data_IF_492701781871
#
_entry.id   IF_492701781871
#
_cell.length_a   1.000
_cell.length_b   1.000
_cell.length_c   1.000
_cell.angle_alpha   90.00
_cell.angle_beta   90.00
_cell.angle_gamma   90.00
#
_symmetry.space_group_name_H-M   'P 1'
#
loop_
_entity.id
_entity.type
_entity.pdbx_description
1 polymer ?
#
# COMPACT_ATOMS: atom_id res chain seq x y z
N UNK A 1 9.63 -15.56 5.10
CA UNK A 1 9.10 -13.80 4.87
C UNK A 1 9.97 -13.30 4.92
N UNK A 2 11.00 -12.09 4.60
CA UNK A 2 11.87 -10.95 4.58
C UNK A 2 11.00 -9.52 4.75
N UNK A 3 11.41 -9.00 6.28
CA UNK A 3 11.45 -7.97 6.32
C UNK A 3 12.33 -6.88 6.85
N UNK A 4 12.74 -5.63 5.85
CA UNK A 4 13.92 -5.39 5.64
C UNK A 4 13.15 -3.39 5.94
N UNK A 5 13.57 -3.28 6.88
CA UNK A 5 14.00 -1.60 8.07
C UNK A 5 14.40 -0.63 7.02
N UNK A 6 14.86 0.44 6.45
CA UNK A 6 15.76 1.55 6.93
C UNK A 6 15.46 2.29 7.08
N UNK A 7 16.33 3.06 7.86
CA UNK A 7 15.76 4.29 8.67
C UNK A 7 16.99 5.62 8.40
N UNK A 8 16.64 6.63 8.13
CA UNK A 8 17.66 7.10 8.23
C UNK A 8 17.61 8.78 8.91
N UNK A 9 18.60 9.77 9.45
CA UNK A 9 18.09 10.85 10.22
C UNK A 9 19.06 11.52 10.02
N UNK A 10 19.22 12.97 9.84
CA UNK A 10 19.72 14.12 9.69
C UNK A 10 19.98 15.26 9.83
N UNK A 11 20.20 16.35 10.69
CA UNK A 11 20.02 17.83 10.51
C UNK A 11 20.63 18.13 9.38
N UNK A 12 19.50 19.21 8.57
CA UNK A 12 20.24 19.97 7.58
C UNK A 12 20.56 21.14 8.03
N UNK A 13 21.31 22.09 7.11
CA UNK A 13 21.45 23.85 7.12
C UNK A 13 20.13 24.58 8.16
N UNK A 14 19.78 25.37 8.16
CA UNK A 14 18.59 26.10 8.80
C UNK A 14 18.05 25.77 9.94
N UNK A 15 18.51 24.91 11.18
CA UNK A 15 17.95 24.19 11.09
C UNK A 15 16.47 22.80 11.17
N UNK A 16 16.52 22.83 9.84
CA UNK A 16 15.65 21.82 9.43
C UNK A 16 16.33 20.13 9.72
N UNK A 17 15.23 19.48 10.69
CA UNK A 17 15.55 17.99 10.41
C UNK A 17 15.09 17.30 9.60
N UNK A 18 15.98 15.93 9.19
CA UNK A 18 14.79 15.26 7.65
C UNK A 18 15.10 13.92 8.18
N UNK A 19 14.04 13.34 8.11
CA UNK A 19 14.27 11.63 8.70
C UNK A 19 13.60 11.02 7.19
N UNK A 20 14.19 9.87 6.67
CA UNK A 20 13.77 9.12 6.27
C UNK A 20 13.53 7.62 6.51
N UNK A 21 12.31 6.98 6.19
CA UNK A 21 12.52 5.79 6.41
C UNK A 21 11.60 4.70 5.12
N UNK A 22 12.39 3.94 5.19
CA UNK A 22 12.50 2.96 4.00
C UNK A 22 11.65 1.61 4.78
N UNK A 23 10.66 0.80 3.56
CA UNK A 23 10.15 -0.37 4.45
C UNK A 23 10.29 -1.30 2.66
N UNK A 24 10.57 -2.86 2.62
CA UNK A 24 10.35 -3.88 2.16
C UNK A 24 9.78 -4.96 2.74
N UNK A 25 8.89 -5.22 2.49
CA UNK A 25 7.99 -6.86 2.95
C UNK A 25 7.88 -7.64 2.30
N UNK A 26 7.95 -9.14 2.60
CA UNK A 26 7.75 -10.26 0.90
C UNK A 26 6.65 -10.45 1.22
N UNK A 27 6.09 -10.81 0.30
CA UNK A 27 4.55 -10.90 0.00
C UNK A 27 3.94 -12.08 1.15
N UNK A 28 2.92 -11.65 1.22
CA UNK A 28 1.78 -12.64 2.37
C UNK A 28 1.76 -13.68 1.93
N UNK A 29 1.59 -14.88 2.06
CA UNK A 29 1.21 -16.13 1.86
C UNK A 29 0.19 -16.15 1.43
N UNK A 30 -0.38 -16.79 0.42
CA UNK A 30 -2.06 -17.20 -0.07
C UNK A 30 -1.82 -18.53 -0.77
N UNK A 31 -3.39 -19.21 0.01
CA UNK A 31 -3.79 -20.60 -1.37
C UNK A 31 -4.19 -20.18 -2.52
N UNK A 32 -3.39 -20.82 -3.34
CA UNK A 32 -3.99 -20.39 -5.11
C UNK A 32 -5.58 -21.12 -5.51
N UNK A 33 -5.72 -20.74 -5.93
CA UNK A 33 -7.06 -21.65 -6.52
C UNK A 33 -6.28 -21.93 -7.78
N UNK A 34 -7.68 -23.43 -7.76
CA UNK A 34 -7.32 -24.32 -9.02
C UNK A 34 -8.48 -24.64 -9.61
N UNK A 35 -8.75 -24.69 -10.83
CA UNK A 35 -9.97 -25.24 -11.54
C UNK A 35 -10.11 -26.91 -10.50
N UNK A 36 -11.20 -27.20 -9.98
CA UNK A 36 -11.70 -28.51 -10.08
C UNK A 36 -13.37 -28.65 -10.89
N UNK A 37 -13.71 -28.91 -12.04
CA UNK A 37 -14.45 -28.75 -12.63
C UNK A 37 -14.43 -27.42 -13.15
N UNK A 38 -16.19 -26.77 -13.36
CA UNK A 38 -15.97 -26.09 -14.08
C UNK A 38 -15.91 -24.36 -12.90
N UNK A 39 -15.69 -25.11 -11.99
CA UNK A 39 -15.73 -23.43 -10.63
C UNK A 39 -14.15 -23.19 -10.06
N UNK A 40 -13.46 -22.48 -9.89
CA UNK A 40 -12.04 -22.19 -9.05
C UNK A 40 -12.49 -22.41 -7.32
N UNK A 41 -11.73 -23.60 -6.85
CA UNK A 41 -12.37 -23.58 -5.93
C UNK A 41 -10.15 -23.30 -4.89
N UNK A 42 -10.36 -23.77 -3.79
CA UNK A 42 -9.07 -23.43 -2.73
C UNK A 42 -8.21 -24.77 -3.30
N UNK A 43 -7.23 -24.75 -3.70
CA UNK A 43 -6.29 -25.61 -3.50
C UNK A 43 -5.59 -26.39 -2.01
N UNK A 44 -6.36 -26.84 -1.63
CA UNK A 44 -6.22 -27.48 -0.20
C UNK A 44 -4.85 -28.68 -0.17
N UNK A 45 -4.06 -29.17 -1.08
CA UNK A 45 -3.18 -29.82 -1.00
C UNK A 45 -1.97 -28.61 -1.13
N UNK A 46 -2.15 -27.14 -1.39
CA UNK A 46 -1.25 -26.38 -1.74
C UNK A 46 -1.35 -25.01 -0.93
N UNK A 47 -2.00 -25.03 0.35
CA UNK A 47 -2.35 -23.90 1.56
C UNK A 47 -1.08 -23.18 2.13
N UNK A 48 -1.38 -21.98 1.73
CA UNK A 48 -0.18 -21.41 2.38
C UNK A 48 0.90 -21.11 0.76
N UNK A 49 0.99 -21.79 -0.16
CA UNK A 49 2.40 -22.18 -0.51
C UNK A 49 2.76 -20.95 -1.64
N UNK A 50 1.42 -20.42 -2.45
CA UNK A 50 2.06 -19.31 -2.81
C UNK A 50 1.82 -17.95 -2.29
N UNK A 51 3.21 -16.79 -2.57
CA UNK A 51 3.26 -15.52 -2.13
C UNK A 51 2.57 -14.29 -3.06
N UNK A 52 2.16 -13.60 -2.51
CA UNK A 52 1.45 -12.21 -3.14
C UNK A 52 2.56 -11.53 -3.11
N UNK A 53 2.47 -9.77 -3.75
CA UNK A 53 3.50 -8.83 -4.37
C UNK A 53 4.22 -9.03 -3.24
N UNK A 54 5.42 -8.15 -3.51
CA UNK A 54 6.26 -7.79 -2.03
C UNK A 54 5.29 -6.28 -1.67
N UNK A 55 5.46 -5.75 -0.20
CA UNK A 55 5.05 -4.52 -0.30
C UNK A 55 6.37 -3.47 0.16
N UNK A 56 6.44 -2.52 -0.59
CA UNK A 56 7.59 -1.21 -0.54
C UNK A 56 6.96 -0.22 0.04
N UNK A 57 7.20 0.47 0.94
CA UNK A 57 7.29 1.70 1.03
C UNK A 57 8.32 3.17 1.68
N UNK A 58 8.31 4.16 1.19
CA UNK A 58 9.32 5.09 2.07
C UNK A 58 8.41 6.19 2.00
N UNK A 59 9.24 6.63 3.89
CA UNK A 59 8.01 7.92 4.15
C UNK A 59 9.18 9.17 4.01
N UNK A 60 9.04 10.27 4.36
CA UNK A 60 9.89 11.49 4.46
C UNK A 60 9.07 12.33 5.17
N UNK A 61 10.00 13.02 6.09
CA UNK A 61 9.48 13.98 7.33
C UNK A 61 10.47 14.83 7.12
N UNK A 62 10.00 16.08 7.73
CA UNK A 62 10.99 17.61 7.83
C UNK A 62 10.07 17.71 9.04
N UNK A 63 10.93 18.58 10.06
CA UNK A 63 10.52 19.37 11.04
C UNK A 63 11.88 20.62 11.33
N UNK A 64 11.20 21.76 11.65
CA UNK A 64 11.75 22.75 12.08
C UNK A 64 11.33 23.34 13.14
N UNK A 65 12.35 23.98 13.72
CA UNK A 65 11.60 25.09 15.12
C UNK A 65 12.17 26.15 14.93
N UNK A 66 11.01 27.33 15.18
CA UNK A 66 11.07 29.04 14.75
C UNK A 66 10.74 29.41 16.47
N UNK A 67 11.30 30.76 16.11
CA UNK A 67 10.81 31.12 17.52
C UNK A 67 10.17 32.44 16.95
N UNK A 68 8.86 32.93 17.47
CA UNK A 68 8.05 34.12 16.77
C UNK A 68 7.60 34.42 18.02
N UNK A 69 7.63 35.54 18.10
CA UNK A 69 7.21 36.26 19.08
C UNK A 69 7.65 36.07 20.98
N UNK A 70 8.84 35.03 21.18
CA UNK A 70 9.34 34.49 22.07
C UNK A 70 9.37 33.18 22.35
N UNK A 71 7.51 33.01 21.32
CA UNK A 71 6.95 31.59 21.61
C UNK A 71 7.70 30.13 20.53
N UNK A 72 7.80 29.28 20.98
CA UNK A 72 8.34 28.32 20.06
C UNK A 72 7.44 28.02 19.20
N UNK A 73 7.57 27.83 17.57
CA UNK A 73 6.65 27.32 16.66
C UNK A 73 7.20 25.74 15.74
N UNK A 74 6.70 24.84 15.98
CA UNK A 74 6.86 23.63 15.41
C UNK A 74 5.92 23.32 14.24
N UNK A 75 7.55 23.51 12.94
CA UNK A 75 6.84 23.29 12.02
C UNK A 75 7.15 21.88 11.19
N UNK A 76 5.99 20.88 10.61
CA UNK A 76 6.03 19.71 10.23
C UNK A 76 5.63 19.47 8.64
N UNK A 77 6.56 19.13 7.62
CA UNK A 77 6.03 18.12 6.43
C UNK A 77 6.60 16.72 6.62
N UNK A 78 5.03 16.09 6.35
CA UNK A 78 5.14 14.25 6.34
C UNK A 78 4.88 14.59 4.82
N UNK A 79 5.36 13.08 4.22
CA UNK A 79 5.52 12.75 2.75
C UNK A 79 5.13 10.89 3.53
N UNK A 80 3.94 10.29 3.07
CA UNK A 80 3.68 9.22 2.61
C UNK A 80 3.74 8.50 2.16
N UNK A 81 4.51 7.10 1.46
CA UNK A 81 4.44 6.91 0.31
C UNK A 81 5.47 7.30 -0.76
N UNK A 82 6.58 8.08 -0.34
CA UNK A 82 7.11 9.20 -0.97
C UNK A 82 7.48 8.93 -2.79
N UNK A 83 7.18 7.76 -2.81
CA UNK A 83 7.66 7.09 -4.48
C UNK A 83 6.48 6.48 -5.09
N UNK A 84 5.31 6.53 -4.40
CA UNK A 84 3.98 6.50 -5.16
C UNK A 84 3.63 5.20 -5.32
N UNK A 85 4.32 4.32 -4.63
CA UNK A 85 3.51 2.52 -5.10
C UNK A 85 2.41 2.44 -4.72
N UNK A 86 1.68 1.97 -5.75
CA UNK A 86 0.37 1.22 -5.37
C UNK A 86 0.78 -0.33 -5.27
N UNK A 87 1.32 -0.50 -4.09
CA UNK A 87 1.36 -2.17 -3.72
C UNK A 87 0.40 -2.66 -3.36
N UNK A 88 -0.03 -3.84 -3.89
CA UNK A 88 -0.68 -4.63 -3.62
C UNK A 88 -1.34 -5.25 -2.67
N UNK A 89 -2.07 -5.33 -1.62
CA UNK A 89 -2.19 -5.84 -0.38
C UNK A 89 -3.06 -7.36 -0.28
N UNK A 90 -3.89 -7.32 -0.69
CA UNK A 90 -4.63 -8.46 -0.95
C UNK A 90 -4.87 -8.76 -2.85
N UNK A 91 -5.29 -9.81 -3.00
CA UNK A 91 -4.82 -10.73 -4.18
C UNK A 91 -5.98 -11.73 -4.88
N UNK A 92 -6.30 -11.71 -5.67
CA UNK A 92 -7.30 -12.72 -6.31
C UNK A 92 -6.11 -14.00 -6.28
N UNK A 93 -6.73 -15.25 -5.52
CA UNK A 93 -6.41 -16.32 -5.59
C UNK A 93 -5.94 -17.06 -6.62
N UNK A 94 -6.93 -16.75 -7.70
CA UNK A 94 -6.43 -17.51 -8.73
C UNK A 94 -5.29 -17.12 -9.84
N UNK A 95 -4.96 -15.47 -9.52
CA UNK A 95 -3.59 -15.01 -10.25
C UNK A 95 -2.48 -14.92 -9.47
N UNK A 96 -2.80 -14.45 -7.95
CA UNK A 96 -2.15 -13.76 -7.40
C UNK A 96 -1.92 -12.42 -7.68
N UNK A 97 -2.36 -11.63 -7.83
CA UNK A 97 -2.86 -10.16 -8.55
C UNK A 97 -3.78 -9.53 -8.04
N UNK A 98 -4.15 -8.07 -7.23
CA UNK A 98 -5.01 -7.44 -6.94
C UNK A 98 -5.75 -6.99 -8.24
N UNK A 99 -5.26 -6.22 -8.71
CA UNK A 99 -5.67 -6.10 -10.84
C UNK A 99 -6.38 -6.23 -11.47
N UNK A 100 -6.24 -8.28 -11.00
CA UNK A 100 -6.27 -9.08 -12.48
C UNK A 100 -7.06 -10.44 -11.90
N UNK A 101 -8.19 -10.46 -11.78
CA UNK A 101 -9.00 -11.74 -11.13
C UNK A 101 -8.76 -12.93 -12.03
N UNK A 102 -8.47 -12.77 -13.28
CA UNK A 102 -8.27 -13.79 -14.27
C UNK A 102 -9.59 -14.02 -15.07
N UNK A 103 -9.21 -14.34 -16.45
CA UNK A 103 -10.03 -14.90 -17.20
C UNK A 103 -11.68 -15.58 -16.75
N UNK A 104 -11.63 -16.25 -15.86
CA UNK A 104 -12.59 -17.08 -15.59
C UNK A 104 -13.83 -16.18 -14.71
N UNK A 105 -13.21 -15.19 -14.36
CA UNK A 105 -14.39 -13.81 -13.59
C UNK A 105 -14.15 -13.08 -15.02
N UNK A 106 -13.65 -12.62 -15.85
CA UNK A 106 -13.03 -11.46 -16.90
C UNK A 106 -14.33 -11.83 -18.23
N UNK A 107 -14.47 -13.10 -18.20
CA UNK A 107 -15.31 -13.88 -19.32
C UNK A 107 -16.39 -13.88 -19.36
N UNK A 108 -17.38 -13.94 -17.83
CA UNK A 108 -18.12 -14.01 -17.35
C UNK A 108 -19.22 -12.53 -17.03
N UNK A 109 -18.01 -11.56 -17.15
CA UNK A 109 -18.68 -9.97 -17.41
C UNK A 109 -19.77 -9.92 -18.22
N UNK A 110 -19.89 -10.58 -19.76
CA UNK A 110 -20.71 -10.19 -20.35
C UNK A 110 -21.86 -11.42 -20.83
N UNK A 111 -21.68 -12.09 -19.82
CA UNK A 111 -22.74 -13.68 -19.88
C UNK A 111 -23.87 -13.71 -18.08
N UNK A 112 -23.35 -12.73 -17.70
CA UNK A 112 -24.43 -12.72 -16.45
C UNK A 112 -25.62 -11.63 -16.75
N UNK A 113 -27.04 -12.76 -16.54
CA UNK A 113 -28.45 -12.15 -16.61
C UNK A 113 -28.45 -10.88 -15.75
N UNK A 114 -27.64 -10.47 -14.66
CA UNK A 114 -27.43 -9.25 -13.74
C UNK A 114 -26.73 -8.05 -14.15
N UNK A 115 -27.52 -6.75 -13.45
CA UNK A 115 -26.71 -5.50 -14.08
C UNK A 115 -25.65 -5.43 -12.81
N UNK A 116 -25.26 -6.57 -12.45
CA UNK A 116 -24.31 -6.69 -10.83
C UNK A 116 -22.67 -6.64 -11.54
N UNK A 117 -22.34 -7.26 -12.27
CA UNK A 117 -21.19 -8.25 -12.75
C UNK A 117 -20.71 -7.36 -14.02
N UNK A 118 -21.02 -5.74 -14.21
CA UNK A 118 -20.67 -5.73 -15.79
C UNK A 118 -19.69 -4.71 -16.20
N UNK A 119 -18.76 -4.77 -15.27
CA UNK A 119 -17.41 -3.42 -15.65
C UNK A 119 -16.43 -4.12 -14.68
N UNK A 120 -15.18 -3.77 -15.49
CA UNK A 120 -14.19 -4.19 -15.44
C UNK A 120 -13.67 -3.04 -13.79
N UNK A 121 -14.09 -2.49 -13.67
CA UNK A 121 -14.50 -1.75 -12.20
C UNK A 121 -14.88 -2.45 -11.41
N UNK A 122 -15.50 -3.47 -11.38
CA UNK A 122 -16.35 -4.52 -10.05
C UNK A 122 -14.89 -4.77 -9.20
N UNK A 123 -13.85 -5.16 -10.38
CA UNK A 123 -12.67 -5.99 -10.43
C UNK A 123 -11.52 -4.92 -9.76
N UNK A 124 -11.46 -3.55 -9.65
CA UNK A 124 -10.61 -2.81 -9.92
C UNK A 124 -10.69 -2.09 -8.33
N UNK A 125 -10.67 -2.84 -7.35
CA UNK A 125 -11.12 -2.48 -6.05
C UNK A 125 -9.88 -1.87 -4.85
N UNK A 126 -10.46 -0.37 -5.10
CA UNK A 126 -9.17 -0.07 -4.67
C UNK A 126 -8.34 -0.22 -3.01
N UNK A 127 -9.39 -0.98 -2.43
CA UNK A 127 -8.94 -1.35 -1.23
C UNK A 127 -7.82 -2.39 -1.09
N UNK A 128 -7.95 -3.31 -2.11
CA UNK A 128 -6.86 -4.30 -2.45
C UNK A 128 -5.34 -3.43 -2.74
N UNK A 129 -5.34 -2.30 -2.74
CA UNK A 129 -4.01 -1.80 -2.89
C UNK A 129 -3.90 -0.87 -1.68
N UNK A 130 -2.55 -0.17 -1.38
CA UNK A 130 -2.16 0.36 -0.40
C UNK A 130 -2.78 1.74 -0.44
N UNK A 131 -2.86 2.98 0.46
CA UNK A 131 -3.05 4.02 0.26
C UNK A 131 -1.76 4.80 -1.17
N UNK A 132 -1.90 5.66 -1.88
CA UNK A 132 -1.30 6.53 -2.47
C UNK A 132 -0.68 7.79 -1.51
N UNK A 133 0.35 8.57 -2.18
CA UNK A 133 0.98 9.27 -1.85
C UNK A 133 -0.09 10.28 -0.88
N UNK A 134 0.32 10.91 0.38
CA UNK A 134 -0.20 11.38 1.34
C UNK A 134 0.92 12.54 1.60
N UNK A 135 0.51 14.22 1.56
CA UNK A 135 1.11 14.94 2.02
C UNK A 135 0.74 15.55 3.27
N UNK A 136 1.51 15.91 4.59
CA UNK A 136 0.87 16.13 5.64
C UNK A 136 1.72 17.70 5.72
N UNK A 137 1.34 18.80 6.02
CA UNK A 137 1.45 20.00 6.62
C UNK A 137 1.41 20.01 8.13
N UNK A 138 1.76 20.28 8.88
CA UNK A 138 1.43 20.63 10.37
C UNK A 138 2.23 21.65 11.34
N UNK A 139 1.77 22.52 11.47
CA UNK A 139 1.84 23.71 12.61
C UNK A 139 1.61 23.97 14.34
N UNK A 140 2.67 23.43 15.07
CA UNK A 140 2.24 23.46 16.56
C UNK A 140 2.82 24.93 17.21
N UNK A 141 1.80 24.98 17.93
CA UNK A 141 2.61 26.30 19.14
C UNK A 141 2.21 25.63 20.55
N UNK A 142 3.43 25.82 20.75
CA UNK A 142 3.91 25.94 22.58
C UNK A 142 3.68 27.67 23.36
N UNK A 143 3.00 27.38 23.75
CA UNK A 143 2.35 28.45 24.86
C UNK A 143 3.28 28.23 26.36
N UNK A 144 4.13 28.78 26.33
CA UNK A 144 4.79 28.58 27.79
C UNK A 144 4.17 29.48 29.20
#
# INVERSE_FOLDING_TARGET
PHDLTFWFYTGLPFGINAALTAFYQSGGPYTPYIFAGKDPKPDEKNINTKRGPAFKNANLNFSKYVSIMGHRVSLGLSVYNLIDIRNEIDVWPLTGKAGNPGAYYTDRVGLADSEHYLSSAYYDRPWRFSQPREINFNVRFDFD
#
